data_IF_477587062057
#
_entry.id   IF_477587062057
#
_cell.length_a   1.000
_cell.length_b   1.000
_cell.length_c   1.000
_cell.angle_alpha   90.00
_cell.angle_beta   90.00
_cell.angle_gamma   90.00
#
_symmetry.space_group_name_H-M   'P 1'
#
loop_
_entity.id
_entity.type
_entity.pdbx_description
1 polymer ?
#
# COMPACT_ATOMS: atom_id res chain seq x y z
N UNK A 1 14.35 -32.35 4.90
CA UNK A 1 14.85 -31.45 4.48
C UNK A 1 13.61 -30.60 4.04
N UNK A 2 12.37 -30.90 2.84
CA UNK A 2 11.67 -30.63 2.39
C UNK A 2 10.29 -30.42 3.70
N UNK A 3 9.72 -31.33 4.31
CA UNK A 3 8.83 -31.15 5.51
C UNK A 3 9.37 -30.26 7.01
N UNK A 4 10.64 -30.22 7.11
CA UNK A 4 11.15 -28.82 7.98
C UNK A 4 10.92 -27.81 7.49
N UNK A 5 11.18 -27.40 5.81
CA UNK A 5 10.95 -26.62 5.75
C UNK A 5 9.53 -25.86 5.20
N UNK A 6 8.38 -27.09 5.44
CA UNK A 6 7.13 -27.31 5.35
C UNK A 6 6.83 -26.77 6.50
N UNK A 7 7.40 -27.31 7.87
CA UNK A 7 6.73 -27.17 9.17
C UNK A 7 7.27 -25.64 9.47
N UNK A 8 8.52 -25.46 9.38
CA UNK A 8 8.92 -23.68 9.44
C UNK A 8 8.14 -22.47 8.97
N UNK A 9 7.38 -23.09 8.08
CA UNK A 9 6.90 -22.04 7.14
C UNK A 9 5.02 -22.30 7.92
N UNK A 10 4.64 -23.14 8.47
CA UNK A 10 3.52 -23.44 9.02
C UNK A 10 3.40 -22.51 10.46
N UNK A 11 5.18 -22.70 11.17
CA UNK A 11 5.26 -22.43 12.18
C UNK A 11 5.29 -20.77 12.33
N UNK A 12 5.86 -20.37 11.37
CA UNK A 12 6.50 -18.83 11.20
C UNK A 12 4.76 -18.32 11.05
N UNK A 13 3.94 -18.53 9.68
CA UNK A 13 2.98 -18.44 9.25
C UNK A 13 1.54 -18.48 10.64
N UNK A 14 1.51 -19.49 10.98
CA UNK A 14 1.33 -19.48 12.74
C UNK A 14 1.30 -18.51 14.00
N UNK A 15 2.49 -18.40 14.04
CA UNK A 15 2.87 -17.18 14.94
C UNK A 15 2.81 -15.85 14.87
N UNK A 16 2.93 -15.58 13.00
CA UNK A 16 2.40 -13.88 12.60
C UNK A 16 1.00 -14.55 12.47
N UNK A 17 -0.10 -14.75 12.11
CA UNK A 17 -1.22 -14.76 12.49
C UNK A 17 -1.63 -14.24 13.46
N UNK A 18 -0.95 -15.28 14.63
CA UNK A 18 -1.74 -15.13 16.48
C UNK A 18 -1.05 -13.62 16.58
N UNK A 19 0.45 -13.10 16.55
CA UNK A 19 0.66 -12.10 16.83
C UNK A 19 0.24 -10.92 15.73
N UNK A 20 0.04 -10.58 14.91
CA UNK A 20 -1.06 -9.62 14.04
C UNK A 20 -2.70 -9.85 14.64
N UNK A 21 -3.11 -10.53 14.93
CA UNK A 21 -4.64 -11.08 16.16
C UNK A 21 -4.35 -10.34 17.45
N UNK A 22 -3.36 -10.64 17.98
CA UNK A 22 -2.82 -9.82 18.98
C UNK A 22 -3.34 -8.25 19.29
N UNK A 23 -2.28 -7.92 18.11
CA UNK A 23 -2.17 -6.50 17.82
C UNK A 23 -3.19 -5.95 17.76
N UNK A 24 -3.95 -6.71 16.81
CA UNK A 24 -5.51 -5.99 16.02
C UNK A 24 -6.43 -5.80 17.14
N UNK A 25 -6.35 -7.06 18.54
CA UNK A 25 -7.44 -6.89 19.44
C UNK A 25 -6.60 -5.87 20.41
N UNK A 26 -5.73 -5.75 20.56
CA UNK A 26 -5.64 -4.35 21.37
C UNK A 26 -5.76 -2.86 20.80
N UNK A 27 -5.40 -2.94 19.18
CA UNK A 27 -5.62 -1.47 18.50
C UNK A 27 -7.53 -1.60 18.56
N UNK A 28 -8.20 -2.63 18.18
CA UNK A 28 -9.67 -2.38 18.15
C UNK A 28 -10.62 -2.22 19.74
N UNK A 29 -9.99 -2.97 20.70
CA UNK A 29 -10.30 -2.56 22.29
C UNK A 29 -10.03 -0.74 22.56
N UNK A 30 -8.54 -0.48 22.04
CA UNK A 30 -8.08 1.05 22.43
C UNK A 30 -9.33 1.92 21.89
N UNK A 31 -9.55 1.33 20.54
CA UNK A 31 -10.74 2.40 19.98
C UNK A 31 -12.03 2.29 20.63
N UNK A 32 -12.42 1.24 20.81
CA UNK A 32 -13.40 0.99 21.27
C UNK A 32 -13.95 1.45 22.45
N UNK A 33 -12.69 1.59 23.14
CA UNK A 33 -12.94 1.90 24.84
C UNK A 33 -12.39 3.60 24.68
N UNK A 34 -11.87 3.70 24.01
CA UNK A 34 -12.03 5.53 23.44
C UNK A 34 -13.09 6.73 23.21
N UNK A 35 -14.29 5.16 22.54
CA UNK A 35 -15.70 5.37 22.14
C UNK A 35 -16.58 5.00 23.16
N UNK A 36 -16.34 4.34 24.55
CA UNK A 36 -17.49 3.79 25.71
C UNK A 36 -16.80 5.24 26.68
N UNK A 37 -16.08 6.27 26.25
CA UNK A 37 -15.91 7.09 27.46
C UNK A 37 -17.11 8.36 26.72
N UNK A 38 -17.29 8.18 25.62
CA UNK A 38 -18.25 9.37 25.15
C UNK A 38 -19.43 9.37 25.18
N UNK A 39 -20.65 8.95 25.93
CA UNK A 39 -22.27 8.94 26.10
C UNK A 39 -22.65 9.80 25.24
N UNK A 40 -23.53 10.36 24.22
CA UNK A 40 -24.64 10.42 23.24
C UNK A 40 -24.88 10.57 22.15
N UNK A 41 -26.67 10.31 22.25
CA UNK A 41 -27.03 10.36 21.02
C UNK A 41 -27.42 9.41 19.65
N UNK A 42 -28.61 9.36 19.16
CA UNK A 42 -29.18 7.78 18.42
C UNK A 42 -28.68 8.19 16.94
N UNK A 43 -28.62 9.53 16.48
CA UNK A 43 -28.26 9.67 15.16
C UNK A 43 -27.18 9.43 14.30
N UNK A 44 -26.03 9.16 15.43
CA UNK A 44 -24.41 8.78 15.12
C UNK A 44 -24.17 6.83 15.48
N UNK A 45 -24.72 6.50 15.27
CA UNK A 45 -24.37 4.75 15.60
C UNK A 45 -24.41 4.16 14.74
N UNK A 46 -25.31 4.13 13.18
CA UNK A 46 -25.13 4.21 12.13
C UNK A 46 -23.91 4.31 11.15
N UNK A 47 -23.04 5.42 11.27
CA UNK A 47 -21.82 6.05 11.25
C UNK A 47 -20.76 5.37 11.99
N UNK A 48 -21.13 5.37 13.37
CA UNK A 48 -20.20 4.60 13.88
C UNK A 48 -20.11 2.86 13.66
N UNK A 49 -20.86 2.52 13.39
CA UNK A 49 -20.65 0.88 13.15
C UNK A 49 -20.37 0.65 11.63
N UNK A 50 -20.39 1.59 10.38
CA UNK A 50 -19.72 1.41 9.30
C UNK A 50 -18.27 1.81 9.46
N UNK A 51 -18.12 2.87 10.40
CA UNK A 51 -16.53 3.09 10.76
C UNK A 51 -15.49 2.16 11.52
N UNK A 52 -16.20 1.76 12.51
CA UNK A 52 -15.88 0.32 12.71
C UNK A 52 -15.46 -1.23 12.29
N UNK A 53 -16.83 -1.09 10.99
CA UNK A 53 -16.62 -2.09 10.31
C UNK A 53 -15.47 -2.14 9.13
N UNK A 54 -15.78 -0.71 8.47
CA UNK A 54 -14.49 -0.25 8.01
C UNK A 54 -13.03 -0.77 8.48
N UNK A 55 -12.73 -0.21 9.59
CA UNK A 55 -11.73 -0.50 10.45
C UNK A 55 -11.03 -2.18 10.48
N UNK A 56 -12.51 -2.57 10.61
CA UNK A 56 -11.75 -3.96 11.18
C UNK A 56 -11.52 -5.03 9.74
N UNK A 57 -12.17 -4.33 8.54
CA UNK A 57 -11.92 -4.93 7.11
C UNK A 57 -10.59 -4.32 6.82
N UNK A 58 -10.29 -3.39 7.17
CA UNK A 58 -8.81 -2.58 6.90
C UNK A 58 -7.96 -3.83 7.85
N UNK A 59 -7.67 -3.55 8.55
CA UNK A 59 -7.31 -4.77 9.47
C UNK A 59 -7.32 -6.36 9.27
N UNK A 60 -7.96 -6.79 8.73
CA UNK A 60 -8.32 -7.93 8.80
C UNK A 60 -7.80 -8.36 6.62
N UNK A 61 -7.73 -7.49 5.88
CA UNK A 61 -7.68 -7.35 4.38
C UNK A 61 -6.53 -7.34 4.41
N UNK A 62 -5.97 -5.59 4.85
CA UNK A 62 -5.36 -4.87 4.34
C UNK A 62 -3.69 -4.78 4.99
N UNK A 63 -4.08 -4.69 6.37
CA UNK A 63 -2.44 -4.77 7.09
C UNK A 63 -1.79 -6.06 7.07
N UNK A 64 -2.55 -7.29 6.64
CA UNK A 64 -1.96 -8.74 6.51
C UNK A 64 -0.89 -8.56 5.23
N UNK A 65 -1.26 -7.92 4.44
CA UNK A 65 -1.32 -8.04 3.33
C UNK A 65 -0.17 -6.80 2.68
N UNK A 66 0.20 -5.88 4.06
CA UNK A 66 1.33 -4.79 3.78
C UNK A 66 2.20 -5.43 4.64
N UNK A 67 2.00 -5.89 5.81
CA UNK A 67 3.28 -6.52 6.18
C UNK A 67 3.86 -8.04 5.77
N UNK A 68 2.68 -8.56 5.02
CA UNK A 68 3.57 -9.63 3.93
C UNK A 68 4.76 -9.08 2.85
N UNK A 69 3.98 -8.27 2.21
CA UNK A 69 4.73 -7.62 1.18
C UNK A 69 5.99 -6.56 1.72
N UNK A 70 6.36 -5.71 3.01
CA UNK A 70 7.10 -4.95 3.16
C UNK A 70 7.95 -6.58 3.59
N UNK A 71 8.21 -7.52 4.09
CA UNK A 71 8.53 -9.01 4.65
C UNK A 71 9.15 -9.43 3.86
N UNK A 72 8.62 -9.29 2.47
CA UNK A 72 9.03 -10.23 0.86
C UNK A 72 9.55 -9.38 0.36
N UNK A 73 9.34 -7.79 0.27
CA UNK A 73 10.32 -6.42 -0.21
C UNK A 73 11.55 -6.74 0.35
N UNK A 74 11.76 -6.52 2.10
CA UNK A 74 13.24 -6.00 2.68
C UNK A 74 13.89 -7.51 2.66
N UNK A 75 13.28 -8.62 2.79
CA UNK A 75 13.53 -10.10 2.93
C UNK A 75 14.11 -10.60 1.41
N UNK A 76 13.71 -10.23 0.78
CA UNK A 76 14.23 -10.54 -0.90
C UNK A 76 15.37 -9.65 -1.23
N UNK A 77 15.37 -8.10 -0.95
CA UNK A 77 16.52 -7.54 -0.77
C UNK A 77 17.74 -7.67 -0.15
N UNK A 78 17.50 -8.63 1.38
CA UNK A 78 18.74 -8.53 2.04
C UNK A 78 19.33 -9.81 1.09
N UNK A 79 18.04 -10.40 1.04
CA UNK A 79 18.44 -11.89 0.53
C UNK A 79 20.04 -11.79 -0.71
N UNK A 80 19.18 -10.93 -1.53
CA UNK A 80 20.11 -10.33 -2.97
C UNK A 80 21.37 -10.17 -2.73
N UNK A 81 21.15 -9.31 -1.12
CA UNK A 81 22.60 -8.72 -0.73
C UNK A 81 23.66 -9.62 -0.57
N UNK A 82 22.76 -10.83 0.10
CA UNK A 82 23.87 -11.66 0.59
C UNK A 82 24.33 -12.84 -0.21
N UNK A 83 23.73 -13.01 -1.27
CA UNK A 83 23.59 -13.43 -2.20
C UNK A 83 24.71 -13.49 -4.31
N UNK A 84 23.83 -12.22 -4.08
CA UNK A 84 25.03 -11.36 -5.30
C UNK A 84 24.27 -9.57 -4.92
N UNK A 85 25.49 -9.49 -4.35
CA UNK A 85 25.54 -8.40 -3.27
C UNK A 85 25.85 -7.10 -4.36
N UNK A 86 25.57 -7.19 -5.85
CA UNK A 86 25.54 -6.00 -6.74
C UNK A 86 24.27 -5.86 -6.91
N UNK A 87 23.24 -6.85 -7.46
CA UNK A 87 21.98 -6.90 -7.12
C UNK A 87 21.28 -6.72 -6.28
N UNK A 88 21.74 -6.28 -5.28
CA UNK A 88 21.03 -6.49 -4.05
C UNK A 88 21.21 -4.75 -3.54
N UNK A 89 22.44 -4.59 -4.08
CA UNK A 89 22.64 -2.73 -4.51
C UNK A 89 21.78 -2.20 -5.31
N UNK A 90 21.40 -2.94 -6.38
CA UNK A 90 20.77 -2.13 -6.90
C UNK A 90 19.35 -2.01 -6.47
N UNK A 91 18.78 -3.30 -5.95
CA UNK A 91 17.43 -2.94 -5.31
C UNK A 91 17.17 -1.91 -4.43
N UNK A 92 18.55 -1.54 -3.46
CA UNK A 92 18.23 -0.69 -2.53
C UNK A 92 18.44 0.43 -2.50
N UNK A 93 19.29 0.45 -4.25
CA UNK A 93 18.79 2.19 -4.83
C UNK A 93 17.20 2.51 -5.86
N UNK A 94 16.93 1.21 -6.16
CA UNK A 94 15.60 1.39 -6.47
C UNK A 94 14.47 1.55 -5.56
N UNK A 95 14.78 1.50 -4.26
CA UNK A 95 13.56 1.34 -2.88
C UNK A 95 13.84 2.85 -2.47
N UNK A 96 15.48 3.75 -3.06
CA UNK A 96 15.43 4.74 -2.78
C UNK A 96 15.06 5.27 -3.48
N UNK A 97 15.02 5.68 -4.92
CA UNK A 97 15.28 6.06 -5.83
C UNK A 97 13.11 6.58 -5.38
N UNK A 98 12.28 5.22 -5.32
CA UNK A 98 10.96 5.20 -5.09
C UNK A 98 10.46 5.82 -3.86
N UNK A 99 11.18 5.29 -2.63
CA UNK A 99 10.53 6.68 -1.54
C UNK A 99 10.98 7.64 -2.10
N UNK A 100 11.86 8.40 -2.22
CA UNK A 100 12.04 9.22 -2.98
C UNK A 100 11.20 10.00 -3.60
N UNK A 101 10.57 9.34 -4.84
CA UNK A 101 9.92 10.02 -5.92
C UNK A 101 8.27 10.23 -5.44
N UNK A 102 7.99 8.58 -4.51
CA UNK A 102 6.53 8.62 -3.56
C UNK A 102 6.45 9.76 -3.15
N UNK A 103 7.40 10.33 -2.13
CA UNK A 103 6.42 11.53 -1.51
C UNK A 103 6.27 12.32 -2.17
N UNK A 104 6.92 12.95 -3.54
CA UNK A 104 6.35 13.97 -4.31
C UNK A 104 5.22 13.65 -4.98
N UNK A 105 5.16 12.15 -5.23
CA UNK A 105 3.83 12.00 -6.40
C UNK A 105 2.72 11.62 -5.50
N UNK A 106 2.69 11.23 -4.41
CA UNK A 106 1.33 10.94 -3.77
C UNK A 106 0.66 12.08 -3.25
N UNK A 107 1.44 13.41 -2.80
CA UNK A 107 1.05 14.65 -2.16
C UNK A 107 0.32 15.39 -3.22
N UNK A 108 0.68 15.09 -4.75
CA UNK A 108 -0.16 15.91 -6.02
C UNK A 108 -1.00 14.80 -6.28
N UNK A 109 -1.01 13.61 -5.92
CA UNK A 109 -2.28 12.26 -6.74
C UNK A 109 -3.00 12.84 -5.43
N UNK A 110 -2.69 12.78 -4.11
CA UNK A 110 -3.81 13.12 -2.92
C UNK A 110 -4.61 14.35 -3.18
N UNK A 111 -4.35 15.77 -4.38
CA UNK A 111 -4.92 16.73 -3.71
C UNK A 111 -5.76 16.49 -5.42
N UNK A 112 -5.56 15.76 -5.98
CA UNK A 112 -6.50 15.36 -7.02
C UNK A 112 -7.50 14.57 -6.93
N UNK A 113 -7.35 13.62 -5.98
CA UNK A 113 -8.31 12.73 -5.57
C UNK A 113 -9.64 13.41 -4.53
N UNK A 114 -8.85 14.16 -4.13
CA UNK A 114 -9.54 14.92 -3.03
C UNK A 114 -10.24 16.20 -4.08
N UNK A 115 -9.60 16.60 -5.23
CA UNK A 115 -10.53 17.38 -6.03
C UNK A 115 -11.64 16.68 -6.59
N UNK A 116 -11.70 15.66 -6.78
CA UNK A 116 -12.20 14.47 -7.38
C UNK A 116 -13.24 14.30 -6.59
N UNK A 117 -13.19 13.83 -5.48
CA UNK A 117 -14.45 13.46 -4.51
C UNK A 117 -14.99 14.74 -4.13
N UNK A 118 -14.84 15.59 -3.95
CA UNK A 118 -15.35 16.88 -3.58
C UNK A 118 -16.46 17.68 -4.51
N UNK A 119 -16.06 17.29 -5.67
CA UNK A 119 -17.22 17.39 -7.25
C UNK A 119 -18.28 16.17 -7.25
N UNK A 120 -17.41 15.18 -7.14
CA UNK A 120 -18.87 13.77 -6.69
C UNK A 120 -19.73 13.64 -5.70
N UNK A 121 -18.89 14.14 -4.56
CA UNK A 121 -20.12 14.54 -3.35
C UNK A 121 -21.13 16.11 -3.71
N UNK A 122 -20.65 17.07 -4.43
CA UNK A 122 -21.44 18.00 -4.67
C UNK A 122 -22.81 17.53 -5.88
N UNK A 123 -22.08 16.00 -6.73
CA UNK A 123 -23.28 15.53 -7.61
C UNK A 123 -24.83 15.28 -7.03
N UNK A 124 -24.68 14.94 -5.85
CA UNK A 124 -26.29 14.67 -5.39
C UNK A 124 -26.81 16.17 -5.06
N UNK A 125 -26.21 17.28 -5.05
CA UNK A 125 -26.63 18.40 -4.87
C UNK A 125 -27.33 19.18 -6.42
N UNK A 126 -26.46 18.85 -7.75
CA UNK A 126 -26.27 19.48 -8.82
C UNK A 126 -27.22 18.46 -9.87
N UNK A 127 -27.66 17.26 -9.38
CA UNK A 127 -28.96 16.39 -10.46
C UNK A 127 -30.29 16.79 -10.26
N UNK A 128 -30.71 17.96 -9.32
CA UNK A 128 -31.97 18.32 -8.79
C UNK A 128 -32.49 19.99 -9.32
N UNK A 129 -31.43 20.22 -10.18
CA UNK A 129 -31.10 21.75 -10.45
C UNK A 129 -30.14 22.07 -11.32
N UNK A 130 -29.47 21.07 -12.15
CA UNK A 130 -28.59 22.25 -13.63
C UNK A 130 -29.54 21.38 -14.47
N UNK A 131 -29.32 22.23 -16.05
CA UNK A 131 -29.66 22.24 -17.41
C UNK A 131 -28.24 21.12 -18.16
N UNK A 132 -28.86 21.02 -18.99
CA UNK A 132 -27.68 19.91 -19.83
C UNK A 132 -26.80 20.45 -20.31
N UNK A 133 -26.44 21.87 -20.10
CA UNK A 133 -25.32 22.44 -21.23
C UNK A 133 -23.89 22.22 -19.61
N UNK A 134 -25.28 22.44 -18.34
CA UNK A 134 -24.00 22.62 -17.18
C UNK A 134 -23.38 21.35 -17.00
N UNK A 135 -24.21 20.67 -17.26
CA UNK A 135 -24.24 18.84 -16.99
C UNK A 135 -22.55 18.59 -17.56
N UNK A 136 -22.93 18.75 -18.53
CA UNK A 136 -21.71 18.34 -19.91
C UNK A 136 -20.49 18.66 -19.84
N UNK A 137 -20.48 20.08 -18.97
CA UNK A 137 -19.36 20.78 -18.93
C UNK A 137 -18.63 20.08 -17.45
N UNK A 138 -19.53 19.68 -16.53
CA UNK A 138 -19.10 19.15 -15.42
C UNK A 138 -18.65 17.87 -15.51
N UNK A 139 -19.57 17.03 -16.54
CA UNK A 139 -18.88 15.75 -16.68
C UNK A 139 -17.28 15.78 -17.63
N UNK A 140 -17.67 16.64 -18.79
CA UNK A 140 -16.15 16.80 -19.40
C UNK A 140 -14.87 17.25 -18.47
N UNK A 141 -15.28 17.84 -16.95
CA UNK A 141 -13.98 18.10 -16.12
C UNK A 141 -13.98 17.28 -15.20
N UNK A 142 -15.13 16.04 -15.19
CA UNK A 142 -14.37 14.92 -13.89
C UNK A 142 -13.63 13.94 -15.04
N UNK A 143 -14.22 13.97 -16.59
CA UNK A 143 -13.63 13.45 -17.58
C UNK A 143 -11.96 13.82 -17.38
N UNK A 144 -11.86 14.35 -17.71
CA UNK A 144 -10.29 14.89 -17.80
C UNK A 144 -9.55 14.56 -16.19
N UNK A 145 -9.89 15.13 -15.19
CA UNK A 145 -9.75 14.55 -14.04
C UNK A 145 -9.07 13.69 -13.85
N UNK A 146 -9.72 12.67 -14.22
CA UNK A 146 -9.92 10.79 -14.18
C UNK A 146 -9.03 10.27 -15.43
N UNK A 147 -8.82 10.97 -16.57
CA UNK A 147 -7.64 11.14 -17.32
C UNK A 147 -6.43 11.46 -16.88
N UNK A 148 -6.46 12.79 -16.39
CA UNK A 148 -4.66 12.76 -15.90
C UNK A 148 -4.43 12.14 -14.76
N UNK A 149 -5.20 11.27 -13.79
CA UNK A 149 -5.02 10.39 -12.76
C UNK A 149 -4.24 9.24 -13.10
N UNK A 150 -5.20 8.59 -14.80
CA UNK A 150 -4.98 7.32 -15.68
C UNK A 150 -3.45 7.59 -15.71
N UNK A 151 -3.59 8.40 -16.68
CA UNK A 151 -1.88 8.48 -17.22
C UNK A 151 -0.69 8.37 -15.96
N UNK A 152 -1.18 9.42 -14.83
CA UNK A 152 -0.03 9.55 -13.68
C UNK A 152 -0.05 7.90 -13.48
N UNK A 153 -0.87 7.28 -12.94
CA UNK A 153 -0.67 5.97 -12.30
C UNK A 153 0.09 4.73 -14.01
N UNK A 154 -0.34 5.07 -15.36
CA UNK A 154 0.24 4.38 -16.18
C UNK A 154 1.80 4.77 -16.37
N UNK A 155 2.27 6.45 -16.27
CA UNK A 155 3.78 6.63 -15.99
C UNK A 155 4.43 5.58 -14.73
N UNK A 156 3.64 5.57 -13.75
CA UNK A 156 4.45 5.00 -12.61
C UNK A 156 3.99 3.51 -12.71
N UNK A 157 3.48 2.68 -13.62
CA UNK A 157 3.26 1.97 -14.11
C UNK A 157 4.87 1.59 -15.07
N UNK A 158 5.22 2.44 -16.00
CA UNK A 158 6.01 2.22 -16.83
C UNK A 158 7.33 2.67 -15.95
N UNK A 159 7.39 3.49 -15.24
CA UNK A 159 8.34 3.44 -14.41
C UNK A 159 9.26 2.67 -13.56
N UNK A 160 7.71 1.92 -12.77
CA UNK A 160 8.58 0.52 -12.10
C UNK A 160 8.73 -0.90 -12.29
N UNK A 161 8.08 -0.52 -13.78
CA UNK A 161 8.47 -1.82 -15.12
C UNK A 161 9.91 -1.98 -15.81
N UNK A 162 10.18 -0.66 -15.90
CA UNK A 162 11.66 -0.07 -16.35
C UNK A 162 12.89 -0.62 -15.37
N UNK A 163 12.31 -0.15 -14.35
CA UNK A 163 13.33 -0.12 -13.18
C UNK A 163 13.95 -1.76 -13.47
N UNK A 164 12.69 -2.67 -12.99
CA UNK A 164 12.42 -3.78 -12.38
C UNK A 164 13.30 -4.76 -13.84
N UNK A 165 13.06 -4.55 -15.35
CA UNK A 165 13.57 -4.71 -16.08
C UNK A 165 15.47 -4.45 -16.27
N UNK A 166 15.57 -3.17 -16.31
CA UNK A 166 16.98 -2.59 -15.68
C UNK A 166 18.14 -3.46 -14.36
N UNK A 167 17.22 -3.69 -13.25
CA UNK A 167 17.40 -4.76 -12.51
C UNK A 167 17.75 -6.44 -13.27
N UNK A 168 16.84 -7.11 -13.72
CA UNK A 168 17.28 -7.83 -14.27
C UNK A 168 18.04 -7.70 -15.25
N UNK A 169 18.49 -7.18 -16.42
CA UNK A 169 19.11 -7.07 -17.50
C UNK A 169 20.52 -6.75 -16.88
N UNK A 170 20.76 -6.03 -15.84
CA UNK A 170 21.84 -5.95 -14.80
C UNK A 170 22.04 -6.93 -14.39
N UNK A 171 21.67 -7.31 -13.55
CA UNK A 171 22.02 -8.88 -12.74
C UNK A 171 22.25 -10.05 -13.58
N UNK A 172 21.63 -9.75 -14.49
CA UNK A 172 21.85 -11.60 -15.62
C UNK A 172 23.67 -11.08 -16.50
N UNK A 173 24.16 -9.20 -16.56
CA UNK A 173 24.97 -9.06 -17.46
C UNK A 173 25.81 -9.66 -16.30
N UNK A 174 26.26 -9.10 -15.10
CA UNK A 174 27.07 -8.82 -14.04
C UNK A 174 27.63 -10.87 -13.80
N UNK A 175 26.02 -11.39 -13.63
CA UNK A 175 26.59 -12.99 -13.67
C UNK A 175 27.23 -13.85 -14.77
N UNK A 176 27.31 -13.15 -15.79
CA UNK A 176 27.91 -13.52 -17.00
C UNK A 176 28.95 -13.47 -16.79
N UNK A 177 30.03 -12.40 -16.58
CA UNK A 177 30.86 -12.17 -15.61
C UNK A 177 31.87 -12.51 -14.82
N UNK A 178 31.23 -13.43 -13.86
CA UNK A 178 31.30 -14.17 -12.64
C UNK A 178 31.36 -15.56 -13.16
N UNK A 179 32.99 -16.08 -12.60
CA UNK A 179 33.18 -17.60 -12.67
C UNK A 179 32.71 -18.44 -11.45
N UNK A 180 32.37 -19.79 -11.71
CA UNK A 180 32.00 -20.39 -10.28
C UNK A 180 30.36 -20.39 -10.48
N UNK A 181 29.61 -19.82 -11.20
CA UNK A 181 28.12 -19.64 -11.30
C UNK A 181 27.52 -21.16 -11.22
N UNK A 182 26.66 -21.70 -10.08
CA UNK A 182 25.86 -22.95 -10.27
C UNK A 182 24.68 -22.70 -10.86
N UNK A 183 23.68 -23.54 -11.14
CA UNK A 183 22.32 -23.59 -11.59
C UNK A 183 21.35 -23.09 -10.15
N UNK A 184 21.88 -23.47 -9.06
CA UNK A 184 21.33 -23.34 -7.93
C UNK A 184 21.68 -21.96 -7.47
N UNK A 185 22.63 -21.00 -7.50
CA UNK A 185 22.59 -19.95 -7.78
C UNK A 185 21.97 -19.12 -8.27
N UNK A 186 21.72 -19.12 -9.56
CA UNK A 186 21.16 -18.49 -10.47
C UNK A 186 19.47 -18.63 -10.50
N UNK A 187 19.12 -20.28 -10.12
CA UNK A 187 17.55 -20.24 -9.52
C UNK A 187 17.13 -19.15 -8.85
N UNK A 188 18.33 -19.00 -7.38
CA UNK A 188 17.65 -18.30 -5.90
C UNK A 188 18.43 -16.59 -6.34
N UNK A 189 18.56 -16.64 -7.29
CA UNK A 189 18.90 -14.77 -7.69
C UNK A 189 17.40 -14.54 -8.13
N UNK A 190 17.25 -15.19 -9.67
CA UNK A 190 15.64 -15.05 -10.37
C UNK A 190 15.07 -15.05 -9.30
N UNK A 191 15.08 -16.31 -8.48
CA UNK A 191 13.43 -16.13 -6.98
C UNK A 191 13.46 -14.84 -6.52
N UNK A 192 14.86 -14.21 -5.65
CA UNK A 192 14.44 -13.48 -4.56
C UNK A 192 14.35 -11.58 -5.93
N UNK A 193 15.09 -12.14 -7.05
CA UNK A 193 14.22 -10.80 -8.06
C UNK A 193 12.55 -10.60 -8.46
N UNK A 194 12.49 -11.74 -8.65
CA UNK A 194 10.90 -11.99 -9.42
C UNK A 194 10.34 -11.44 -7.83
N UNK A 195 10.63 -12.35 -6.75
CA UNK A 195 9.82 -11.81 -5.33
C UNK A 195 9.96 -10.15 -5.13
N UNK A 196 11.64 -9.85 -5.11
CA UNK A 196 11.20 -8.38 -5.38
C UNK A 196 10.56 -7.57 -6.33
N UNK A 197 10.50 -8.02 -7.25
CA UNK A 197 10.25 -7.33 -8.73
C UNK A 197 8.21 -7.08 -7.88
N UNK A 198 7.48 -8.30 -7.50
CA UNK A 198 6.17 -8.49 -7.64
C UNK A 198 5.43 -7.85 -5.87
N UNK A 199 6.78 -7.64 -5.22
CA UNK A 199 6.44 -6.81 -3.91
C UNK A 199 6.81 -5.33 -4.09
N UNK A 200 7.56 -5.30 -5.26
CA UNK A 200 7.65 -3.79 -5.61
C UNK A 200 6.40 -3.06 -6.64
N UNK A 201 5.41 -3.93 -7.01
CA UNK A 201 4.40 -3.62 -8.12
C UNK A 201 3.29 -3.34 -6.92
N UNK A 202 3.05 -4.36 -5.65
CA UNK A 202 2.40 -4.11 -4.96
C UNK A 202 2.41 -3.01 -4.13
N UNK A 203 3.65 -1.78 -3.88
CA UNK A 203 3.88 -0.56 -2.50
C UNK A 203 3.36 0.00 -3.44
N UNK A 204 2.59 0.84 -4.19
CA UNK A 204 1.31 1.65 -5.00
C UNK A 204 0.40 1.30 -4.19
N UNK A 205 0.02 0.13 -4.00
CA UNK A 205 -1.60 -0.51 -3.22
C UNK A 205 -1.46 0.08 -1.65
N UNK A 206 0.01 -0.68 -1.25
CA UNK A 206 0.27 -1.11 -0.10
C UNK A 206 0.37 0.73 0.26
N UNK A 207 1.11 1.52 0.02
CA UNK A 207 0.97 3.12 0.39
C UNK A 207 0.08 3.62 0.22
N UNK A 208 -0.89 3.42 -0.50
CA UNK A 208 -2.58 4.08 -0.66
C UNK A 208 -3.31 3.55 0.93
N UNK A 209 -3.42 2.25 0.83
CA UNK A 209 -3.27 1.40 1.89
C UNK A 209 -2.92 1.91 3.39
N UNK A 210 -2.08 2.35 3.39
CA UNK A 210 -1.55 2.99 4.87
C UNK A 210 -1.61 4.18 5.11
N UNK A 211 -1.85 5.12 4.01
CA UNK A 211 -2.01 6.44 3.94
C UNK A 211 -3.66 6.44 4.43
N UNK A 212 -4.72 5.40 4.29
CA UNK A 212 -6.09 5.32 4.58
C UNK A 212 -5.93 5.17 6.11
N UNK A 213 -4.93 4.38 6.46
CA UNK A 213 -4.88 4.06 8.00
C UNK A 213 -4.62 4.78 9.21
N UNK A 214 -3.50 5.97 8.34
CA UNK A 214 -2.82 6.97 9.13
C UNK A 214 -3.98 8.43 8.90
N UNK A 215 -5.03 8.07 8.32
CA UNK A 215 -6.36 9.11 8.08
C UNK A 215 -7.11 8.68 9.18
N UNK A 216 -7.82 7.49 9.25
CA UNK A 216 -8.68 6.78 10.48
C UNK A 216 -8.14 6.71 11.42
N UNK A 217 -6.65 7.20 11.53
CA UNK A 217 -6.22 6.75 13.53
C UNK A 217 -6.10 8.09 13.56
N UNK A 218 -5.61 9.31 12.61
CA UNK A 218 -5.64 10.73 13.12
C UNK A 218 -7.00 11.39 12.96
N UNK A 219 -8.22 11.15 12.18
CA UNK A 219 -9.42 11.05 12.56
C UNK A 219 -9.94 10.53 13.55
N UNK A 220 -9.39 9.41 14.46
CA UNK A 220 -10.36 8.77 15.61
C UNK A 220 -9.35 10.16 16.69
N UNK A 221 -7.81 10.08 16.26
CA UNK A 221 -7.62 11.27 17.77
C UNK A 221 -7.97 13.13 17.58
N UNK A 222 -8.29 13.21 16.36
CA UNK A 222 -8.43 14.64 16.10
C UNK A 222 -9.96 15.12 16.61
N UNK A 223 -11.01 14.31 16.63
CA UNK A 223 -11.92 14.26 17.44
C UNK A 223 -12.04 14.50 19.06
N UNK A 224 -10.66 13.66 19.84
CA UNK A 224 -10.42 13.86 21.37
C UNK A 224 -9.60 15.15 21.76
N UNK A 225 -8.89 15.90 20.50
CA UNK A 225 -8.58 17.35 20.70
C UNK A 225 -9.09 17.97 20.82
N UNK A 226 -10.87 18.28 19.87
CA UNK A 226 -11.45 19.27 19.48
C UNK A 226 -12.31 19.31 21.00
N UNK A 227 -12.57 18.21 21.58
CA UNK A 227 -13.42 18.19 23.09
C UNK A 227 -12.60 18.66 24.55
N UNK A 228 -11.38 19.11 24.15
CA UNK A 228 -10.63 19.32 25.50
C UNK A 228 -9.76 20.94 24.73
N UNK A 229 -10.97 22.26 25.12
CA UNK A 229 -10.05 23.49 25.18
C UNK A 229 -9.37 23.11 26.58
#
# INVERSE_FOLDING_TARGET
>A
MVLFIWCIGAARRSVDTRTFARIYAGLAVSVVLAQRKYQLNHSTIAARVTLSREFVDFFEMHLPMLITSMSSLFGAAIMLLTIEFWAGIVCAIIVLILMGFVSGFTHKNELLFRRLNNRLEKEVDYVHKAGSATLKRHYSTLAHLRIALSDREAWGYLLIGSLIALLFTLTIILMTHSTGITAGHIYSVMTYMWMFATSLDDAPQLLEKFSQLRDIGKRVSTDDEALHP
#
